data_IF_979963407464
#
_entry.id   IF_979963407464
#
_cell.length_a   1.000
_cell.length_b   1.000
_cell.length_c   1.000
_cell.angle_alpha   90.00
_cell.angle_beta   90.00
_cell.angle_gamma   90.00
#
_symmetry.space_group_name_H-M   'P 1'
#
loop_
_entity.id
_entity.type
_entity.pdbx_description
1 polymer ?
#
# COMPACT_ATOMS: atom_id res chain seq x y z
N UNK A 1 9.69 29.32 5.25
CA UNK A 1 9.85 28.00 3.92
C UNK A 1 8.91 27.15 3.64
N UNK A 2 7.46 27.90 2.63
CA UNK A 2 6.36 27.00 2.29
C UNK A 2 6.70 25.33 1.72
N UNK A 3 7.09 24.55 2.35
CA UNK A 3 7.36 23.39 1.71
C UNK A 3 6.51 22.77 1.29
N UNK A 4 6.05 23.21 0.44
CA UNK A 4 4.67 22.61 -1.30
C UNK A 4 5.27 21.24 -1.07
N UNK A 5 4.25 20.56 -1.26
CA UNK A 5 4.42 19.26 -2.20
C UNK A 5 4.18 19.38 -3.45
N UNK A 6 5.05 18.60 -4.38
CA UNK A 6 5.06 19.22 -5.99
C UNK A 6 4.75 17.18 -6.01
N UNK A 7 4.38 17.76 -7.55
CA UNK A 7 3.52 16.88 -8.02
C UNK A 7 5.35 16.01 -8.43
N UNK A 8 5.04 14.79 -8.75
CA UNK A 8 6.27 14.00 -9.13
C UNK A 8 5.68 13.22 -10.62
N UNK A 9 6.57 13.16 -11.54
CA UNK A 9 6.06 12.42 -12.65
C UNK A 9 6.23 10.65 -12.05
N UNK A 10 5.78 9.64 -12.40
CA UNK A 10 5.78 8.38 -12.50
C UNK A 10 6.71 7.89 -13.24
N UNK A 11 7.47 7.10 -13.29
CA UNK A 11 7.81 6.43 -14.17
C UNK A 11 7.32 5.17 -14.85
N UNK A 12 7.87 4.90 -15.88
CA UNK A 12 7.03 3.80 -16.94
C UNK A 12 7.26 2.49 -16.10
N UNK A 13 7.78 2.22 -15.13
CA UNK A 13 7.18 0.59 -14.51
C UNK A 13 6.46 0.92 -13.67
N UNK A 14 6.52 2.35 -13.11
CA UNK A 14 5.19 3.00 -11.65
C UNK A 14 3.86 2.89 -12.56
N UNK A 15 3.58 3.54 -13.68
CA UNK A 15 2.49 3.78 -14.55
C UNK A 15 2.10 2.64 -14.57
N UNK A 16 3.03 1.38 -14.93
CA UNK A 16 2.66 -0.06 -15.83
C UNK A 16 2.07 -1.02 -14.06
N UNK A 17 2.43 -0.60 -12.77
CA UNK A 17 1.82 -0.79 -11.61
C UNK A 17 0.64 -0.14 -11.47
N UNK A 18 0.90 0.98 -11.50
CA UNK A 18 -0.20 1.83 -10.95
C UNK A 18 -1.95 0.95 -12.18
N UNK A 19 -1.44 1.00 -13.34
CA UNK A 19 -2.60 0.51 -14.30
C UNK A 19 -3.45 -0.79 -13.65
N UNK A 20 -2.41 -1.95 -13.32
CA UNK A 20 -2.67 -3.05 -12.77
C UNK A 20 -3.52 -2.90 -10.89
N UNK A 21 -3.25 -1.93 -10.38
CA UNK A 21 -3.96 -1.74 -9.00
C UNK A 21 -5.18 -0.95 -9.10
N UNK A 22 -5.33 -0.09 -10.32
CA UNK A 22 -6.38 0.52 -10.30
C UNK A 22 -7.80 -0.43 -10.69
N UNK A 23 -8.69 -0.19 -10.30
CA UNK A 23 -9.99 -1.34 -9.62
C UNK A 23 -9.77 -2.19 -8.61
N UNK A 24 -8.70 -2.35 -8.23
CA UNK A 24 -8.82 -3.32 -6.76
C UNK A 24 -8.94 -2.65 -5.76
N UNK A 25 -9.34 -3.22 -4.91
CA UNK A 25 -9.55 -3.12 -3.45
C UNK A 25 -8.23 -3.57 -2.70
N UNK A 26 -8.25 -2.76 -1.32
CA UNK A 26 -7.08 -2.99 -0.25
C UNK A 26 -7.45 -3.06 0.24
N UNK A 27 -7.19 -4.59 0.81
CA UNK A 27 -8.06 -5.74 1.87
C UNK A 27 -7.25 -5.50 2.83
N UNK A 28 -5.46 -5.10 3.11
CA UNK A 28 -4.81 -4.72 4.10
C UNK A 28 -3.49 -4.72 3.66
N UNK A 29 -2.75 -4.05 4.74
CA UNK A 29 -1.42 -3.79 4.63
C UNK A 29 -0.78 -4.42 6.15
N UNK A 30 1.05 -4.76 5.50
CA UNK A 30 2.03 -4.79 6.79
C UNK A 30 2.81 -3.89 6.51
N UNK A 31 4.25 -4.12 7.29
CA UNK A 31 5.67 -3.24 6.70
C UNK A 31 6.59 -3.60 6.87
N UNK A 32 7.16 -4.09 6.30
CA UNK A 32 8.79 -5.03 6.67
C UNK A 32 10.14 -4.50 6.03
N UNK A 33 11.20 -4.40 6.40
CA UNK A 33 12.21 -3.92 5.83
C UNK A 33 12.34 -2.49 4.94
N UNK A 34 11.82 -1.73 5.47
CA UNK A 34 11.65 -0.57 4.74
C UNK A 34 10.30 -0.30 3.57
N UNK A 35 9.71 -1.08 3.59
CA UNK A 35 8.55 -1.36 2.53
C UNK A 35 7.15 -1.64 3.20
N UNK A 36 5.94 -1.45 2.21
CA UNK A 36 4.61 -1.23 2.79
C UNK A 36 4.25 -2.11 1.75
N UNK A 37 3.95 -3.38 2.51
CA UNK A 37 2.95 -4.53 1.69
C UNK A 37 1.89 -4.38 1.44
N UNK A 38 1.16 -3.98 0.65
CA UNK A 38 -0.15 -3.79 0.28
C UNK A 38 -1.10 -4.75 0.29
N UNK A 39 -2.16 -5.67 0.38
CA UNK A 39 -2.93 -6.64 0.43
C UNK A 39 -4.07 -6.21 -1.05
N UNK A 40 -3.93 -6.53 -2.01
CA UNK A 40 -5.36 -6.17 -2.86
C UNK A 40 -6.03 -7.62 -3.13
N UNK A 41 -7.54 -7.23 -3.08
CA UNK A 41 -8.52 -8.24 -3.51
C UNK A 41 -7.94 -9.52 -4.91
N UNK A 42 -7.48 -8.87 -5.86
CA UNK A 42 -7.33 -9.71 -7.26
C UNK A 42 -6.22 -10.68 -6.44
N UNK A 43 -5.48 -11.00 -5.44
CA UNK A 43 -4.38 -11.88 -5.00
C UNK A 43 -2.97 -11.04 -4.81
N UNK A 44 -2.52 -10.36 -5.17
CA UNK A 44 -1.65 -9.24 -4.85
C UNK A 44 -1.18 -8.56 -4.28
N UNK A 45 0.17 -8.38 -4.18
CA UNK A 45 0.66 -7.59 -3.09
C UNK A 45 1.74 -6.76 -3.92
N UNK A 46 1.08 -5.26 -3.45
CA UNK A 46 2.15 -4.06 -4.02
C UNK A 46 2.53 -3.50 -3.37
N UNK A 47 4.27 -3.76 -3.26
CA UNK A 47 5.08 -3.01 -2.50
C UNK A 47 5.06 -1.67 -2.86
N UNK A 48 5.66 -0.70 -1.65
CA UNK A 48 6.00 0.88 -2.12
C UNK A 48 7.06 0.89 -1.03
N UNK A 49 8.53 1.23 -1.74
CA UNK A 49 9.46 1.74 -0.83
C UNK A 49 9.70 2.72 -0.23
N UNK A 50 10.50 3.54 0.35
CA UNK A 50 10.46 4.58 1.40
C UNK A 50 10.71 5.75 0.54
N UNK A 51 11.79 5.74 -1.33
CA UNK A 51 12.00 6.06 -2.23
C UNK A 51 10.84 6.44 -3.01
N UNK A 52 9.40 5.73 -2.85
CA UNK A 52 8.17 5.77 -3.93
C UNK A 52 8.46 4.84 -4.57
N UNK A 53 9.67 4.09 -4.83
CA UNK A 53 9.64 2.93 -6.06
C UNK A 53 8.61 1.99 -5.38
N UNK A 54 8.28 1.12 -6.41
CA UNK A 54 7.23 0.25 -5.97
C UNK A 54 7.51 -1.19 -7.26
N UNK A 55 6.72 -1.58 -6.58
CA UNK A 55 6.51 -3.47 -7.63
C UNK A 55 5.35 -3.89 -6.99
N UNK A 56 4.66 -4.92 -7.66
CA UNK A 56 3.24 -5.85 -7.68
C UNK A 56 3.69 -7.15 -7.73
N UNK A 57 3.56 -8.01 -7.07
CA UNK A 57 3.53 -9.34 -7.55
C UNK A 57 2.08 -10.49 -6.83
N UNK A 58 2.44 -11.43 -7.26
CA UNK A 58 1.25 -11.87 -6.75
C UNK A 58 1.65 -12.90 -5.40
N UNK A 59 0.66 -12.38 -4.47
CA UNK A 59 0.87 -12.71 -2.90
C UNK A 59 1.73 -14.19 -2.69
N UNK A 60 1.75 -15.07 -3.55
CA UNK A 60 2.54 -16.35 -3.07
C UNK A 60 4.07 -16.37 -3.30
N UNK A 61 4.13 -15.22 -4.55
CA UNK A 61 5.65 -14.74 -4.95
C UNK A 61 5.82 -13.94 -4.12
N UNK A 62 5.42 -13.06 -3.38
CA UNK A 62 6.01 -12.12 -2.99
C UNK A 62 6.22 -12.61 -1.38
N UNK A 63 5.52 -13.62 -0.94
CA UNK A 63 5.79 -13.79 0.84
C UNK A 63 7.40 -15.07 0.01
N UNK A 64 6.82 -15.47 -0.61
CA UNK A 64 8.19 -16.67 -0.43
C UNK A 64 9.64 -15.62 -0.93
N UNK A 65 9.62 -14.45 -1.21
CA UNK A 65 10.66 -13.98 -1.28
C UNK A 65 10.95 -12.95 -0.06
N UNK A 66 9.88 -12.84 0.50
CA UNK A 66 10.21 -12.03 1.61
C UNK A 66 10.80 -12.61 2.75
N UNK A 67 11.77 -11.63 3.83
CA UNK A 67 13.00 -12.33 4.35
C UNK A 67 12.17 -12.14 5.92
N UNK A 68 11.40 -12.62 6.05
CA UNK A 68 9.92 -12.59 7.32
C UNK A 68 10.73 -13.28 8.21
N UNK A 69 11.77 -14.68 8.23
CA UNK A 69 11.87 -15.65 9.15
C UNK A 69 10.60 -16.36 9.68
N UNK A 70 10.15 -16.60 10.80
CA UNK A 70 9.42 -17.35 11.60
C UNK A 70 8.03 -16.48 11.37
N UNK A 71 8.26 -15.06 11.36
CA UNK A 71 6.78 -14.40 10.73
C UNK A 71 6.03 -14.54 9.64
N UNK A 72 6.82 -15.33 8.38
CA UNK A 72 6.14 -15.55 7.14
C UNK A 72 5.15 -16.58 7.18
N UNK A 73 5.03 -17.32 8.06
CA UNK A 73 3.77 -18.45 7.78
C UNK A 73 2.39 -17.94 8.40
N UNK A 74 3.00 -16.84 9.50
CA UNK A 74 1.63 -15.82 10.10
C UNK A 74 1.28 -14.56 8.95
N UNK A 75 1.95 -14.84 8.16
CA UNK A 75 1.69 -13.28 7.20
C UNK A 75 0.54 -13.95 6.25
N UNK A 76 0.94 -15.12 5.81
CA UNK A 76 0.81 -15.81 5.25
C UNK A 76 -0.99 -16.47 5.05
N UNK A 77 -1.39 -16.83 6.70
CA UNK A 77 -2.32 -16.98 7.34
C UNK A 77 -3.05 -15.36 7.70
N UNK A 78 -2.41 -15.03 7.43
CA UNK A 78 -3.06 -13.20 7.45
C UNK A 78 -3.50 -13.30 6.24
N UNK A 79 -2.62 -13.15 5.11
CA UNK A 79 -3.20 -13.23 3.63
C UNK A 79 -4.45 -14.04 3.58
N UNK A 80 -4.49 -14.92 3.75
CA UNK A 80 -5.68 -16.09 3.12
C UNK A 80 -7.12 -15.86 3.62
N UNK A 81 -6.75 -15.65 5.03
CA UNK A 81 -7.70 -14.44 5.92
C UNK A 81 -8.53 -13.40 5.48
N UNK A 82 -7.84 -12.80 5.20
CA UNK A 82 -8.05 -11.58 4.11
C UNK A 82 -8.59 -11.77 2.61
N UNK A 83 -8.01 -12.87 2.00
CA UNK A 83 -8.93 -12.62 1.00
C UNK A 83 -9.67 -13.57 0.74
N UNK A 84 -10.02 -14.70 1.93
CA UNK A 84 -11.38 -15.48 2.22
C UNK A 84 -12.18 -14.12 3.04
N UNK A 85 -12.12 -13.88 3.51
CA UNK A 85 -13.45 -12.33 4.17
C UNK A 85 -13.24 -11.27 4.09
N UNK A 86 -12.16 -10.33 3.03
CA UNK A 86 -12.43 -9.36 3.33
C UNK A 86 -12.47 -8.14 4.19
N UNK A 87 -13.04 -7.44 4.34
CA UNK A 87 -12.95 -6.46 5.38
C UNK A 87 -13.59 -7.18 6.81
N UNK A 88 -14.26 -7.66 6.69
CA UNK A 88 -14.76 -8.80 7.80
C UNK A 88 -13.51 -9.90 8.62
N UNK A 89 -12.59 -9.57 8.10
CA UNK A 89 -11.51 -10.74 8.52
C UNK A 89 -11.32 -10.10 10.17
N UNK A 90 -10.88 -10.90 11.30
CA UNK A 90 -10.56 -10.66 12.37
C UNK A 90 -9.23 -11.79 13.05
N UNK A 91 -9.05 -11.13 14.09
CA UNK A 91 -7.86 -11.90 14.65
C UNK A 91 -6.60 -11.93 13.34
N UNK A 92 -6.41 -11.14 12.70
CA UNK A 92 -4.87 -10.91 12.31
C UNK A 92 -3.74 -10.43 12.79
N UNK A 93 -2.67 -11.33 12.67
CA UNK A 93 -1.56 -11.18 13.88
C UNK A 93 -0.39 -9.99 13.42
N UNK A 94 -0.21 -9.96 12.62
CA UNK A 94 0.70 -9.29 10.85
C UNK A 94 0.62 -8.30 10.71
N UNK A 95 -1.07 -8.61 9.57
CA UNK A 95 -1.26 -7.80 8.73
C UNK A 95 -2.22 -7.12 9.50
N UNK A 96 -2.41 -5.22 8.96
CA UNK A 96 -3.60 -4.26 9.88
C UNK A 96 -4.11 -4.26 8.39
N UNK A 97 -5.90 -3.96 9.40
CA UNK A 97 -6.89 -4.09 8.30
C UNK A 97 -6.78 -2.79 7.18
N UNK A 98 -7.12 -2.46 6.22
CA UNK A 98 -7.49 -1.39 5.14
C UNK A 98 -8.34 -0.38 6.45
N UNK A 99 -7.57 0.86 6.59
CA UNK A 99 -8.68 1.54 7.20
C UNK A 99 -9.59 1.99 7.22
N UNK A 100 -9.97 1.95 5.58
CA UNK A 100 -10.91 2.45 4.77
C UNK A 100 -11.51 1.30 3.64
N UNK A 101 -12.63 1.32 3.09
CA UNK A 101 -12.77 0.87 1.51
C UNK A 101 -12.51 1.41 0.76
N UNK A 102 -11.25 0.87 -0.40
CA UNK A 102 -10.40 1.43 -1.07
C UNK A 102 -10.65 1.15 -2.16
N UNK A 103 -11.31 0.99 -2.93
CA UNK A 103 -11.54 0.46 -4.42
C UNK A 103 -10.68 1.45 -5.57
N UNK A 104 -9.96 1.58 -5.84
CA UNK A 104 -8.70 2.36 -6.20
C UNK A 104 -9.14 2.77 -7.54
N UNK A 105 -9.17 4.29 -7.45
CA UNK A 105 -9.54 5.02 -8.25
C UNK A 105 -8.61 5.80 -9.43
N UNK A 106 -7.89 6.08 -8.69
CA UNK A 106 -6.61 6.84 -9.01
C UNK A 106 -5.17 7.01 -7.98
N UNK A 107 -4.17 7.23 -8.62
CA UNK A 107 -2.49 7.27 -7.71
C UNK A 107 -1.86 8.41 -8.21
N UNK A 108 -1.71 9.29 -7.18
CA UNK A 108 -1.02 10.07 -7.63
C UNK A 108 0.13 10.68 -6.78
N UNK A 109 1.80 11.21 -7.38
CA UNK A 109 2.64 11.35 -6.78
C UNK A 109 2.90 12.42 -5.76
N UNK A 110 3.71 12.47 -4.74
CA UNK A 110 3.96 13.77 -4.43
C UNK A 110 4.89 13.40 -3.73
N UNK A 111 6.15 14.79 -4.24
CA UNK A 111 7.12 14.77 -2.67
C UNK A 111 7.42 15.75 -2.61
N UNK A 112 8.22 15.54 -1.01
CA UNK A 112 8.85 17.20 -0.55
C UNK A 112 9.79 16.57 0.25
N UNK A 113 10.84 17.12 -0.31
CA UNK A 113 12.40 17.15 -0.16
C UNK A 113 12.95 15.47 0.33
N UNK A 114 12.45 15.18 1.00
CA UNK A 114 13.32 13.76 1.49
C UNK A 114 11.76 12.53 2.06
N UNK A 115 11.09 13.34 1.84
CA UNK A 115 9.36 12.62 1.76
C UNK A 115 9.22 12.41 0.86
N UNK A 116 8.17 11.22 0.27
CA UNK A 116 7.55 10.57 -0.62
C UNK A 116 5.63 10.04 0.03
N UNK A 117 5.10 11.02 -0.79
CA UNK A 117 3.27 11.02 -1.12
C UNK A 117 3.07 10.10 -1.78
N UNK A 118 2.40 9.12 -1.72
CA UNK A 118 1.23 8.46 -2.70
C UNK A 118 -0.17 8.70 -1.72
N UNK A 119 -0.90 9.65 -2.85
CA UNK A 119 -2.25 9.52 -2.71
C UNK A 119 -3.03 8.46 -3.35
N UNK A 120 -3.68 7.37 -2.32
CA UNK A 120 -4.62 6.98 -3.45
C UNK A 120 -5.85 7.04 -2.91
N UNK A 121 -6.50 7.60 -4.29
CA UNK A 121 -8.39 8.00 -3.84
C UNK A 121 -8.59 6.86 -4.66
N UNK A 122 -9.89 6.53 -3.50
CA UNK A 122 -10.92 5.56 -4.02
C UNK A 122 -11.97 6.00 -4.07
N UNK A 123 -13.01 5.32 -4.73
CA UNK A 123 -14.49 5.47 -5.30
C UNK A 123 -15.27 6.36 -3.72
N UNK A 124 -15.16 5.90 -2.65
CA UNK A 124 -15.57 6.32 -1.62
C UNK A 124 -14.61 6.98 -0.49
N UNK A 125 -13.72 5.96 -0.19
CA UNK A 125 -12.68 6.83 0.49
C UNK A 125 -10.61 6.25 -0.31
N UNK A 126 -10.36 7.25 0.42
CA UNK A 126 -8.87 6.98 -0.48
C UNK A 126 -7.92 6.50 1.17
N UNK A 127 -6.45 6.48 0.89
CA UNK A 127 -5.27 6.10 1.47
C UNK A 127 -4.42 7.12 1.25
N UNK A 128 -3.71 7.94 2.20
CA UNK A 128 -2.42 8.47 2.12
C UNK A 128 -1.15 7.57 2.39
N UNK A 129 -0.47 7.03 1.85
CA UNK A 129 0.75 6.96 2.39
C UNK A 129 2.21 7.87 2.53
N UNK A 130 2.47 8.30 3.32
CA UNK A 130 3.94 8.89 3.45
C UNK A 130 4.63 8.12 3.58
N UNK A 131 5.82 8.74 2.97
CA UNK A 131 7.54 7.79 3.37
C UNK A 131 8.44 8.85 3.92
N UNK A 132 9.81 8.79 4.52
CA UNK A 132 10.92 9.19 4.37
C UNK A 132 11.97 8.46 4.58
N UNK A 133 12.66 9.03 3.74
CA UNK A 133 13.93 8.65 3.33
C UNK A 133 15.19 8.70 4.94
N UNK A 134 14.85 10.02 5.17
CA UNK A 134 15.62 10.58 6.53
C UNK A 134 15.65 10.04 7.91
N UNK A 135 13.98 9.15 8.20
CA UNK A 135 13.74 8.47 9.39
C UNK A 135 13.21 7.62 8.73
N UNK A 136 13.27 6.59 7.65
CA UNK A 136 13.24 5.20 7.30
C UNK A 136 11.44 4.95 7.98
N UNK A 137 10.60 5.99 7.82
CA UNK A 137 9.42 5.89 8.60
C UNK A 137 8.30 5.78 7.43
N UNK A 138 7.52 4.89 7.26
CA UNK A 138 6.18 4.89 6.41
C UNK A 138 5.06 5.12 7.50
N UNK A 139 4.15 6.08 6.64
CA UNK A 139 2.86 6.40 7.65
C UNK A 139 1.78 6.13 6.78
N UNK A 140 0.37 5.12 7.04
CA UNK A 140 -0.47 4.81 6.14
C UNK A 140 -1.71 5.46 7.08
N UNK A 141 -2.49 6.24 6.01
CA UNK A 141 -3.54 6.80 6.66
C UNK A 141 -4.25 7.09 5.98
N UNK A 142 -6.19 6.27 6.23
CA UNK A 142 -7.44 6.49 5.63
C UNK A 142 -8.11 7.81 5.55
N UNK A 143 -8.09 8.05 4.48
CA UNK A 143 -8.89 9.29 3.77
C UNK A 143 -10.30 9.52 3.50
N UNK A 144 -10.69 10.31 4.27
CA UNK A 144 -12.28 9.74 3.88
C UNK A 144 -12.68 11.15 2.64
N UNK A 145 -12.90 10.71 1.85
CA UNK A 145 -13.50 11.85 0.63
C UNK A 145 -14.30 12.46 0.66
N UNK A 146 -14.65 14.27 1.54
CA UNK A 146 -15.43 14.75 1.53
C UNK A 146 -16.02 15.11 0.24
N UNK A 147 -17.83 14.51 -0.16
CA UNK A 147 -18.72 14.84 -0.64
C UNK A 147 -18.66 16.36 -0.83
N UNK A 148 -18.13 16.88 -1.93
CA UNK A 148 -18.34 18.64 -2.19
C UNK A 148 -20.06 18.38 -2.65
#
# INVERSE_FOLDING_TARGET
MTTEWSEKDSTTHQDHVIAHVLGATILGYFIHDEALYVLLDIGFIWMIYLDGEMGLLPHPVAIGELDAGEKRSQIQVDIDLLLREGCRAQGLRQLIRAPVNCLIEEVSFHARSDVFRLLIVGQEDGLTVDTSLSSGEIKVIGTLRRHG
#
